data_IF_447448170882
#
_entry.id   IF_447448170882
#
_cell.length_a   1.000
_cell.length_b   1.000
_cell.length_c   1.000
_cell.angle_alpha   90.00
_cell.angle_beta   90.00
_cell.angle_gamma   90.00
#
_symmetry.space_group_name_H-M   'P 1'
#
loop_
_entity.id
_entity.type
_entity.pdbx_description
1 polymer ?
#
# COMPACT_ATOMS: atom_id res chain seq x y z
N UNK A 1 16.19 11.98 20.90
CA UNK A 1 15.66 11.67 20.24
C UNK A 1 14.51 11.58 18.80
N UNK A 2 14.56 12.15 17.80
CA UNK A 2 14.33 13.26 16.55
C UNK A 2 13.45 12.42 16.32
N UNK A 3 11.61 12.94 16.78
CA UNK A 3 10.84 11.74 16.12
C UNK A 3 10.70 11.46 15.13
N UNK A 4 10.62 10.76 14.07
CA UNK A 4 11.01 10.31 12.93
C UNK A 4 9.68 11.06 12.27
N UNK A 5 9.26 11.80 11.34
CA UNK A 5 8.13 12.04 10.86
C UNK A 5 8.00 11.02 10.15
N UNK A 6 6.77 11.07 10.07
CA UNK A 6 5.41 9.39 9.69
C UNK A 6 5.78 10.26 8.23
N UNK A 7 6.79 9.13 7.62
CA UNK A 7 7.11 9.67 6.08
C UNK A 7 5.76 8.87 5.53
N UNK A 8 5.08 9.87 4.50
CA UNK A 8 4.01 9.52 3.59
C UNK A 8 4.05 8.28 3.51
N UNK A 9 3.32 7.53 3.42
CA UNK A 9 2.92 6.09 2.89
C UNK A 9 3.32 6.11 1.22
N UNK A 10 4.14 4.97 1.33
CA UNK A 10 4.43 5.02 -0.82
C UNK A 10 3.20 5.03 -1.34
N UNK A 11 1.98 4.52 -0.53
CA UNK A 11 1.12 3.99 -1.54
C UNK A 11 0.03 5.79 -2.09
N UNK A 12 0.82 6.65 -0.79
CA UNK A 12 -0.01 8.27 -1.09
C UNK A 12 1.05 8.62 -1.88
N UNK A 13 2.02 8.46 -2.23
CA UNK A 13 2.74 9.18 -2.64
C UNK A 13 2.50 8.88 -4.45
N UNK A 14 2.26 7.10 -4.44
CA UNK A 14 1.91 6.78 -5.76
C UNK A 14 0.58 7.23 -5.95
N UNK A 15 -0.40 7.27 -5.22
CA UNK A 15 -1.83 8.18 -5.79
C UNK A 15 -1.45 9.31 -6.05
N UNK A 16 -0.56 10.33 -5.49
CA UNK A 16 -0.30 12.24 -5.86
C UNK A 16 0.39 11.74 -7.11
N UNK A 17 1.09 10.99 -7.20
CA UNK A 17 1.94 10.68 -8.70
C UNK A 17 1.24 9.88 -9.92
N UNK A 18 -0.06 9.22 -9.70
CA UNK A 18 -0.99 8.85 -10.61
C UNK A 18 -2.13 10.34 -10.69
N UNK A 19 -2.61 10.82 -9.92
CA UNK A 19 -3.30 11.74 -10.44
C UNK A 19 -2.70 12.85 -11.27
N UNK A 20 -1.51 13.26 -10.88
CA UNK A 20 -0.81 14.43 -11.51
C UNK A 20 -0.38 13.47 -12.98
N UNK A 21 0.16 12.49 -13.19
CA UNK A 21 0.09 12.35 -14.87
C UNK A 21 -0.83 11.74 -15.42
N UNK A 22 -2.51 11.29 -14.73
CA UNK A 22 -3.53 11.38 -15.53
C UNK A 22 -4.13 12.69 -15.74
N UNK A 23 -3.83 13.61 -14.90
CA UNK A 23 -4.35 15.37 -15.91
C UNK A 23 -3.61 15.66 -16.65
N UNK A 24 -2.16 15.48 -16.85
CA UNK A 24 -1.20 15.94 -17.36
C UNK A 24 -1.09 15.37 -19.20
N UNK A 25 -1.80 14.01 -19.31
CA UNK A 25 -1.98 13.57 -20.43
C UNK A 25 -3.63 13.13 -21.24
N UNK A 26 -3.10 13.62 -22.20
CA UNK A 26 -4.94 12.65 -23.14
C UNK A 26 -5.07 11.77 -23.47
N UNK A 27 -4.19 10.76 -23.30
CA UNK A 27 -4.07 9.72 -23.74
C UNK A 27 -3.66 8.66 -22.39
N UNK A 28 -4.54 8.39 -21.01
CA UNK A 28 -4.20 7.89 -19.98
C UNK A 28 -3.48 6.29 -20.11
N UNK A 29 -4.57 5.20 -20.97
CA UNK A 29 -4.26 4.22 -21.15
C UNK A 29 -3.57 3.79 -21.91
N UNK A 30 -2.62 4.43 -23.01
CA UNK A 30 -1.69 4.41 -24.01
C UNK A 30 -0.57 4.56 -22.53
N UNK A 31 -0.35 5.34 -21.84
CA UNK A 31 0.70 5.56 -21.21
C UNK A 31 1.42 4.12 -19.95
N UNK A 32 2.75 3.91 -20.96
CA UNK A 32 3.10 3.02 -19.98
C UNK A 32 3.84 3.33 -18.65
N UNK A 33 4.25 4.37 -18.47
CA UNK A 33 4.69 5.07 -17.14
C UNK A 33 3.58 4.97 -16.54
N UNK A 34 2.24 5.65 -16.80
CA UNK A 34 1.15 5.62 -16.04
C UNK A 34 0.78 4.34 -15.84
N UNK A 35 0.97 3.05 -16.85
CA UNK A 35 0.32 1.78 -16.33
C UNK A 35 1.29 1.44 -15.68
N UNK A 36 2.76 1.30 -15.51
CA UNK A 36 3.57 1.10 -14.19
C UNK A 36 3.67 1.34 -13.06
N UNK A 37 2.92 3.11 -12.94
CA UNK A 37 2.66 3.33 -11.37
C UNK A 37 1.32 2.78 -11.36
N UNK A 38 -0.01 2.36 -11.98
CA UNK A 38 -0.99 2.33 -11.16
C UNK A 38 -0.36 0.43 -10.97
N UNK A 39 0.28 -0.45 -11.45
CA UNK A 39 1.11 -1.63 -11.29
C UNK A 39 1.71 -1.68 -9.99
N UNK A 40 2.32 -0.63 -9.85
CA UNK A 40 3.35 -0.45 -8.09
C UNK A 40 2.46 -0.07 -7.19
N UNK A 41 0.97 0.87 -7.08
CA UNK A 41 0.21 0.93 -6.19
C UNK A 41 -0.67 -0.40 -5.84
N UNK A 42 -0.72 -1.09 -6.45
CA UNK A 42 -1.20 -2.49 -6.47
C UNK A 42 -0.62 -3.22 -5.89
N UNK A 43 0.62 -3.26 -6.03
CA UNK A 43 1.47 -4.26 -5.27
C UNK A 43 1.89 -3.84 -3.82
N UNK A 44 1.56 -2.23 -3.60
CA UNK A 44 1.64 -1.74 -2.52
C UNK A 44 0.28 -2.34 -1.33
N UNK A 45 -0.89 -2.10 -2.07
CA UNK A 45 -1.92 -2.63 -1.56
C UNK A 45 -1.93 -3.83 -1.42
N UNK A 46 -1.16 -4.82 -2.02
CA UNK A 46 -1.08 -6.11 -1.67
C UNK A 46 -0.50 -6.39 -0.43
N UNK A 47 0.73 -5.39 -0.50
CA UNK A 47 1.69 -6.01 0.46
C UNK A 47 1.08 -5.28 1.91
N UNK A 48 0.38 -4.31 1.94
CA UNK A 48 -0.73 -4.08 3.37
C UNK A 48 -1.85 -4.54 3.37
N UNK A 49 -1.93 -5.27 2.65
CA UNK A 49 -3.73 -6.09 3.23
C UNK A 49 -2.50 -7.95 3.36
N UNK A 50 -1.34 -7.94 3.03
CA UNK A 50 -0.78 -8.93 3.46
C UNK A 50 -0.32 -9.06 5.10
N UNK A 51 0.34 -7.57 5.15
CA UNK A 51 0.86 -7.24 7.00
C UNK A 51 -0.41 -7.33 7.73
N UNK A 52 -1.75 -6.98 7.19
CA UNK A 52 -2.93 -6.93 7.92
C UNK A 52 -3.66 -8.12 8.17
N UNK A 53 -3.22 -8.95 7.43
CA UNK A 53 -3.98 -10.74 7.71
C UNK A 53 -2.78 -11.13 8.35
N UNK A 54 -1.55 -10.82 7.90
CA UNK A 54 -0.23 -11.10 9.38
C UNK A 54 -0.72 -11.20 10.27
N UNK A 55 -0.89 -9.84 10.65
CA UNK A 55 -1.48 -9.43 12.14
C UNK A 55 -2.56 -10.20 12.78
N UNK A 56 -4.01 -9.97 11.66
CA UNK A 56 -4.98 -10.31 12.28
C UNK A 56 -4.80 -11.99 12.60
N UNK A 57 -3.78 -12.81 11.46
CA UNK A 57 -3.80 -14.49 12.00
C UNK A 57 -2.95 -14.23 13.22
N UNK A 58 -1.77 -13.26 13.63
CA UNK A 58 -1.12 -13.12 15.08
C UNK A 58 -2.11 -13.23 15.97
N UNK A 59 -2.71 -12.12 15.40
CA UNK A 59 -3.82 -11.85 17.00
C UNK A 59 -4.85 -13.32 17.54
N UNK A 60 -5.18 -13.66 15.93
CA UNK A 60 -6.08 -14.85 16.92
C UNK A 60 -4.98 -16.42 16.97
N UNK A 61 -3.99 -16.25 16.75
CA UNK A 61 -2.90 -17.65 17.19
C UNK A 61 -2.52 -16.96 18.91
N UNK A 62 -2.65 -15.67 18.89
CA UNK A 62 -2.80 -15.07 20.64
C UNK A 62 -3.64 -15.83 21.30
N UNK A 63 -4.92 -15.43 20.77
CA UNK A 63 -6.55 -15.73 21.24
C UNK A 63 -6.44 -17.29 20.94
N UNK A 64 -6.06 -18.02 20.50
CA UNK A 64 -6.00 -19.46 20.28
C UNK A 64 -4.64 -20.33 21.65
N UNK A 65 -4.15 -19.44 21.77
CA UNK A 65 -2.78 -19.70 22.68
C UNK A 65 -3.12 -19.13 23.71
N UNK A 66 -3.93 -18.33 24.31
CA UNK A 66 -4.68 -17.88 25.37
C UNK A 66 -5.96 -19.02 25.58
N UNK A 67 -6.95 -19.58 24.94
CA UNK A 67 -7.72 -20.45 25.11
C UNK A 67 -7.61 -21.87 25.24
N UNK A 68 -6.27 -22.10 24.77
CA UNK A 68 -5.62 -23.42 25.35
C UNK A 68 -4.34 -23.83 26.54
N UNK A 69 -4.83 -22.89 27.35
CA UNK A 69 -3.92 -22.84 28.57
C UNK A 69 -5.39 -22.67 29.77
#
# INVERSE_FOLDING_TARGET
MAKKRAQESDEVKLKKKIATKTTDHGNPEGDAALRSLKKRLKREQRKRRALVQRKKRAAGSKAAASASA
#
